data_IF_678683279989
#
_entry.id   IF_678683279989
#
_cell.length_a   1.000
_cell.length_b   1.000
_cell.length_c   1.000
_cell.angle_alpha   90.00
_cell.angle_beta   90.00
_cell.angle_gamma   90.00
#
_symmetry.space_group_name_H-M   'P 1'
#
loop_
_entity.id
_entity.type
_entity.pdbx_description
1 polymer ?
#
# COMPACT_ATOMS: atom_id res chain seq x y z
N UNK A 1 6.09 -2.55 16.35
CA UNK A 1 4.96 -1.58 16.08
C UNK A 1 5.71 -0.49 15.46
N UNK A 2 6.59 0.42 16.17
CA UNK A 2 7.01 1.42 15.64
C UNK A 2 7.60 1.77 13.92
N UNK A 3 8.43 0.44 13.48
CA UNK A 3 8.23 0.31 11.83
C UNK A 3 7.13 0.59 11.68
N UNK A 4 5.77 -0.71 11.73
CA UNK A 4 5.04 -0.12 11.15
C UNK A 4 3.95 0.80 10.80
N UNK A 5 4.27 1.81 11.85
CA UNK A 5 3.48 3.09 12.15
C UNK A 5 4.82 3.57 10.94
N UNK A 6 6.04 3.99 10.98
CA UNK A 6 6.71 4.64 9.96
C UNK A 6 6.50 4.30 8.79
N UNK A 7 5.83 2.74 7.95
CA UNK A 7 5.51 2.60 7.00
C UNK A 7 4.32 3.18 6.11
N UNK A 8 3.32 3.27 7.42
CA UNK A 8 1.81 3.82 7.21
C UNK A 8 2.35 5.27 7.08
N UNK A 9 3.09 6.13 8.08
CA UNK A 9 3.56 7.35 7.74
C UNK A 9 3.86 8.00 6.12
N UNK A 10 5.20 7.07 6.13
CA UNK A 10 5.87 7.36 4.53
C UNK A 10 4.94 6.62 3.78
N UNK A 11 4.17 6.12 3.70
CA UNK A 11 2.98 5.52 2.39
C UNK A 11 1.64 7.22 2.89
N UNK A 12 1.71 7.42 3.27
CA UNK A 12 1.30 8.64 3.43
C UNK A 12 1.55 9.98 2.95
N UNK A 13 2.69 9.98 3.07
CA UNK A 13 3.61 10.53 2.81
C UNK A 13 3.69 10.73 0.80
N UNK A 14 3.52 9.41 0.84
CA UNK A 14 3.89 9.03 -0.78
C UNK A 14 2.42 9.44 -1.60
N UNK A 15 1.75 8.96 -0.60
CA UNK A 15 0.27 9.14 -1.29
C UNK A 15 0.06 10.76 -1.59
N UNK A 16 0.28 11.92 -0.62
CA UNK A 16 0.42 12.86 -0.52
C UNK A 16 0.76 13.65 -1.86
N UNK A 17 2.58 13.23 -2.43
CA UNK A 17 2.86 13.32 -3.70
C UNK A 17 2.86 12.73 -4.57
N UNK A 18 1.83 11.49 -4.78
CA UNK A 18 0.86 11.41 -5.76
C UNK A 18 -0.25 12.61 -6.03
N UNK A 19 -0.78 12.60 -5.00
CA UNK A 19 -1.69 13.81 -5.30
C UNK A 19 -1.23 15.29 -6.01
N UNK A 20 -0.53 15.65 -4.88
CA UNK A 20 0.51 16.99 -5.83
C UNK A 20 0.92 16.72 -7.53
N UNK A 21 1.76 15.69 -7.70
CA UNK A 21 2.09 15.43 -8.96
C UNK A 21 0.73 15.53 -9.70
N UNK A 22 -0.27 14.66 -9.39
CA UNK A 22 -1.27 14.23 -10.17
C UNK A 22 -2.09 15.38 -10.58
N UNK A 23 -2.28 16.49 -9.30
CA UNK A 23 -2.81 17.76 -9.90
C UNK A 23 -1.72 18.43 -10.92
N UNK A 24 -0.49 18.71 -10.97
CA UNK A 24 0.31 19.47 -11.86
C UNK A 24 0.47 18.94 -13.11
N UNK A 25 0.29 18.01 -13.13
CA UNK A 25 0.02 16.54 -14.98
C UNK A 25 -0.93 17.33 -15.11
N UNK A 26 -2.28 17.26 -14.35
CA UNK A 26 -3.60 17.42 -14.74
C UNK A 26 -4.37 16.19 -15.34
N UNK A 27 -3.84 14.88 -14.88
CA UNK A 27 -4.00 13.51 -15.23
C UNK A 27 -5.17 12.89 -14.20
N UNK A 28 -5.96 12.85 -14.69
CA UNK A 28 -7.22 11.81 -14.07
C UNK A 28 -7.33 10.59 -13.42
N UNK A 29 -6.42 9.63 -14.19
CA UNK A 29 -5.89 8.42 -13.87
C UNK A 29 -4.45 8.96 -12.61
N UNK A 30 -3.63 9.69 -12.88
CA UNK A 30 -2.79 9.77 -11.77
C UNK A 30 -3.54 10.87 -10.52
N UNK A 31 -4.10 11.50 -10.12
CA UNK A 31 -4.59 12.36 -9.17
C UNK A 31 -6.14 11.49 -8.83
N UNK A 32 -6.34 10.62 -9.24
CA UNK A 32 -7.84 10.05 -9.04
C UNK A 32 -7.15 8.65 -8.90
N UNK A 33 -6.90 8.17 -9.84
CA UNK A 33 -6.54 6.30 -9.47
C UNK A 33 -5.18 5.98 -8.98
N UNK A 34 -4.00 6.27 -9.12
CA UNK A 34 -3.19 6.29 -8.42
C UNK A 34 -3.07 6.78 -6.71
N UNK A 35 -3.89 7.90 -6.76
CA UNK A 35 -3.96 8.69 -5.06
C UNK A 35 -5.10 7.47 -4.95
N UNK A 36 -6.30 7.32 -5.39
CA UNK A 36 -7.15 6.16 -4.50
C UNK A 36 -6.43 4.72 -4.43
N UNK A 37 -5.70 4.49 -5.42
CA UNK A 37 -5.47 3.06 -5.25
C UNK A 37 -4.44 2.97 -4.19
N UNK A 38 -3.86 4.19 -3.80
CA UNK A 38 -2.47 4.47 -2.79
C UNK A 38 -3.19 4.69 -0.95
N UNK A 39 -4.64 5.05 -1.05
CA UNK A 39 -5.42 4.95 -0.27
C UNK A 39 -5.78 3.82 0.26
N UNK A 40 -6.39 2.79 -0.77
CA UNK A 40 -6.57 1.77 -0.39
C UNK A 40 -5.62 0.63 -0.15
N UNK A 41 -4.58 0.98 -0.42
CA UNK A 41 -3.61 0.21 -0.02
C UNK A 41 -3.28 0.25 1.40
N UNK A 42 -3.37 1.76 1.94
CA UNK A 42 -2.84 1.90 3.21
C UNK A 42 -3.82 1.65 4.13
N UNK A 43 -5.04 1.25 4.05
CA UNK A 43 -6.12 0.93 4.19
C UNK A 43 -6.22 -0.55 4.47
N UNK A 44 -5.88 -1.63 3.65
CA UNK A 44 -5.30 -2.88 3.58
C UNK A 44 -4.61 -3.32 4.43
N UNK A 45 -3.14 -2.84 4.35
CA UNK A 45 -2.52 -2.41 5.15
C UNK A 45 -2.40 -2.47 6.78
N UNK A 46 -3.24 -1.35 6.86
CA UNK A 46 -4.09 -1.05 8.57
C UNK A 46 -4.87 -2.41 8.96
N UNK A 47 -5.65 -2.27 8.30
CA UNK A 47 -6.56 -4.00 8.50
C UNK A 47 -5.44 -5.19 8.84
N UNK A 48 -4.32 -5.39 8.22
CA UNK A 48 -3.39 -6.79 8.56
C UNK A 48 -3.10 -5.88 9.76
N UNK A 49 -2.57 -4.56 10.00
CA UNK A 49 -2.10 -4.64 11.28
C UNK A 49 -2.92 -4.98 12.19
N UNK A 50 -4.29 -4.58 12.28
CA UNK A 50 -4.99 -4.71 13.15
C UNK A 50 -5.64 -6.61 13.51
N UNK A 51 -5.55 -7.37 12.05
CA UNK A 51 -5.96 -8.69 12.27
C UNK A 51 -4.57 -9.13 13.22
N UNK A 52 -3.65 -9.22 12.76
CA UNK A 52 -2.56 -9.52 13.95
C UNK A 52 -2.33 -8.98 15.34
N UNK A 53 -2.58 -7.84 15.48
CA UNK A 53 -3.04 -7.61 16.99
C UNK A 53 -4.07 -8.22 17.44
N UNK A 54 -5.27 -8.40 17.07
CA UNK A 54 -6.40 -9.25 17.78
C UNK A 54 -6.08 -10.51 17.55
N UNK A 55 -5.52 -11.04 16.69
CA UNK A 55 -5.19 -12.54 16.58
C UNK A 55 -3.72 -13.17 18.32
N UNK A 56 -2.99 -11.76 18.42
CA UNK A 56 -2.12 -12.27 19.35
C UNK A 56 -2.55 -11.94 20.70
N UNK A 57 -4.01 -11.26 20.90
CA UNK A 57 -4.88 -10.84 21.82
C UNK A 57 -5.81 -12.39 22.49
N UNK A 58 -6.61 -12.68 21.35
CA UNK A 58 -7.59 -13.81 21.26
C UNK A 58 -7.23 -15.13 20.63
N UNK A 59 -5.93 -15.52 20.44
CA UNK A 59 -5.49 -16.81 20.24
C UNK A 59 -6.03 -16.73 18.23
N UNK A 60 -4.92 -17.19 17.54
CA UNK A 60 -5.16 -17.20 16.00
C UNK A 60 -5.68 -18.37 15.49
N UNK A 61 -6.95 -17.99 14.97
CA UNK A 61 -7.90 -18.73 14.18
C UNK A 61 -7.39 -18.71 12.64
N UNK A 62 -6.77 -19.58 12.22
CA UNK A 62 -6.70 -20.28 10.89
C UNK A 62 -7.47 -19.78 9.99
N UNK A 63 -8.84 -19.89 10.01
CA UNK A 63 -10.49 -19.74 9.23
C UNK A 63 -10.04 -18.77 8.87
N UNK A 64 -10.29 -17.67 10.50
CA UNK A 64 -10.32 -16.18 10.41
C UNK A 64 -9.24 -15.57 9.38
N UNK A 65 -7.84 -15.91 9.33
CA UNK A 65 -6.87 -15.52 8.98
C UNK A 65 -7.17 -15.48 7.29
N UNK A 66 -7.46 -17.02 6.89
CA UNK A 66 -7.65 -16.75 5.52
C UNK A 66 -8.61 -16.14 5.35
N UNK A 67 -9.95 -15.83 5.75
CA UNK A 67 -11.23 -15.21 5.71
C UNK A 67 -10.90 -13.39 5.14
N UNK A 68 -9.93 -13.08 6.10
CA UNK A 68 -9.79 -11.65 6.22
C UNK A 68 -8.46 -11.30 5.12
N UNK A 69 -8.06 -12.46 5.20
CA UNK A 69 -7.14 -12.14 3.73
C UNK A 69 -8.05 -12.46 2.47
N UNK A 70 -8.58 -13.23 2.19
CA UNK A 70 -9.54 -12.95 1.00
C UNK A 70 -10.65 -11.64 0.52
N UNK A 71 -10.86 -11.42 2.05
CA UNK A 71 -11.62 -9.93 1.74
C UNK A 71 -10.79 -9.02 1.25
N UNK A 72 -9.38 -8.72 1.68
CA UNK A 72 -8.83 -7.77 1.10
C UNK A 72 -8.06 -7.74 -0.41
N UNK A 73 -8.37 -8.99 -1.02
CA UNK A 73 -8.20 -9.60 -2.55
C UNK A 73 -9.43 -9.02 -3.24
N UNK A 74 -10.66 -9.08 -2.58
CA UNK A 74 -11.89 -8.39 -2.71
C UNK A 74 -12.08 -6.97 -2.92
N UNK A 75 -11.40 -6.58 -2.08
CA UNK A 75 -11.36 -5.28 -2.32
C UNK A 75 -10.00 -4.51 -3.13
N UNK A 76 -9.29 -5.08 -3.25
CA UNK A 76 -8.49 -5.10 -4.79
C UNK A 76 -8.90 -5.00 -5.84
N UNK A 77 -9.76 -6.03 -6.01
CA UNK A 77 -10.71 -6.46 -7.53
C UNK A 77 -12.02 -5.58 -7.74
N UNK A 78 -13.04 -5.19 -6.53
CA UNK A 78 -13.57 -4.40 -6.55
C UNK A 78 -12.67 -2.98 -6.89
N UNK A 79 -12.07 -2.40 -6.57
CA UNK A 79 -11.08 -1.30 -6.78
C UNK A 79 -10.66 -1.20 -8.21
N UNK A 80 -9.88 -2.38 -8.71
CA UNK A 80 -9.95 -2.54 -10.37
C UNK A 80 -11.14 -2.81 -11.26
N UNK A 81 -12.36 -3.41 -10.79
CA UNK A 81 -13.15 -3.55 -11.45
C UNK A 81 -13.95 -2.50 -11.33
N UNK A 82 -13.89 -1.01 -10.41
CA UNK A 82 -15.27 0.09 -10.75
C UNK A 82 -13.94 0.96 -11.37
N UNK A 83 -12.32 1.17 -11.60
CA UNK A 83 -11.88 1.85 -12.11
C UNK A 83 -11.95 1.52 -13.51
N UNK A 84 -11.85 0.48 -14.03
CA UNK A 84 -12.09 0.20 -15.63
C UNK A 84 -13.60 0.35 -15.67
N UNK A 85 -14.48 -0.07 -14.93
CA UNK A 85 -15.99 0.14 -15.65
C UNK A 85 -16.17 1.73 -16.08
N UNK A 86 -15.74 2.57 -14.83
CA UNK A 86 -16.34 4.23 -15.21
C UNK A 86 -15.54 4.98 -16.05
N UNK A 87 -14.03 4.72 -15.64
CA UNK A 87 -13.14 5.07 -16.04
C UNK A 87 -12.01 5.20 -17.29
N UNK A 88 -11.85 3.37 -17.35
CA UNK A 88 -11.23 2.45 -18.82
C UNK A 88 -9.89 2.55 -17.90
N UNK A 89 -9.31 2.20 -19.15
CA UNK A 89 -7.97 1.15 -18.38
C UNK A 89 -7.43 1.92 -18.16
N UNK A 90 -7.04 2.81 -18.52
CA UNK A 90 -6.02 4.57 -17.80
C UNK A 90 -5.90 4.42 -15.95
N UNK A 91 -7.28 4.52 -16.04
CA UNK A 91 -7.71 4.58 -14.88
C UNK A 91 -7.41 3.43 -13.69
N UNK A 92 -7.32 2.44 -14.45
CA UNK A 92 -7.20 0.44 -13.45
C UNK A 92 -5.83 0.88 -13.38
N UNK A 93 -5.39 0.68 -14.30
CA UNK A 93 -3.63 0.42 -14.19
C UNK A 93 -2.85 2.42 -13.07
N UNK A 94 -3.68 3.18 -13.01
CA UNK A 94 -3.04 4.22 -12.49
C UNK A 94 -3.69 3.53 -10.84
N UNK A 95 -4.71 3.51 -10.58
CA UNK A 95 -5.27 2.32 -9.39
C UNK A 95 -4.56 1.00 -8.98
N UNK A 96 -4.17 0.44 -10.04
CA UNK A 96 -2.80 -0.78 -9.49
C UNK A 96 -1.84 -0.06 -9.50
N UNK A 97 -1.11 0.47 -9.86
CA UNK A 97 0.23 1.70 -9.25
C UNK A 97 0.19 2.05 -7.83
N UNK A 98 -1.00 2.28 -7.48
CA UNK A 98 -1.11 3.10 -6.37
C UNK A 98 -1.68 2.16 -5.31
N UNK A 99 -2.34 1.31 -5.49
CA UNK A 99 -2.30 -0.20 -4.78
C UNK A 99 -1.05 -0.93 -4.47
N UNK A 100 -0.07 -0.40 -5.03
CA UNK A 100 1.40 -0.61 -4.89
C UNK A 100 2.22 -0.08 -3.81
N UNK A 101 1.79 0.98 -3.20
CA UNK A 101 2.56 1.82 -2.76
C UNK A 101 2.79 1.63 -1.70
N UNK A 102 2.26 0.73 -0.56
CA UNK A 102 2.77 0.37 0.49
C UNK A 102 4.17 -0.79 0.32
N UNK A 103 3.85 -1.80 -0.87
CA UNK A 103 4.80 -2.52 -1.08
C UNK A 103 6.12 -2.11 -1.33
N UNK A 104 6.07 -0.87 -2.00
CA UNK A 104 6.91 0.12 -2.89
C UNK A 104 7.72 0.48 -1.42
N UNK A 105 6.94 1.45 -0.71
CA UNK A 105 7.98 1.64 0.68
C UNK A 105 7.90 0.74 1.83
N UNK A 106 7.91 -0.42 1.84
CA UNK A 106 8.30 -1.47 2.12
C UNK A 106 9.78 -2.05 1.79
N UNK A 107 9.80 -2.24 0.26
CA UNK A 107 10.89 -3.02 -0.24
C UNK A 107 11.99 -1.74 0.37
N UNK A 108 11.19 -0.37 -0.39
CA UNK A 108 12.77 0.81 -0.07
C UNK A 108 13.27 0.80 1.45
N UNK A 109 12.80 0.12 2.39
CA UNK A 109 13.06 0.41 3.68
C UNK A 109 13.80 -0.89 4.00
N UNK A 110 13.69 -2.14 3.55
CA UNK A 110 14.52 -3.21 3.41
C UNK A 110 15.84 -2.80 2.31
N UNK A 111 15.35 -2.21 1.31
CA UNK A 111 16.60 -2.02 0.60
C UNK A 111 17.88 -1.03 1.27
N UNK A 112 17.03 0.02 1.67
CA UNK A 112 17.97 1.15 2.82
C UNK A 112 18.63 0.68 3.78
N UNK A 113 17.88 -0.44 4.68
CA UNK A 113 18.31 -1.17 5.79
C UNK A 113 20.33 -2.08 4.84
N UNK A 114 19.80 -3.15 4.10
CA UNK A 114 20.96 -3.41 3.39
C UNK A 114 21.90 -2.90 2.40
N UNK A 115 21.45 -1.86 2.29
CA UNK A 115 22.52 -1.02 1.73
C UNK A 115 23.60 -0.50 3.02
N UNK A 116 23.24 -0.17 4.45
CA UNK A 116 23.64 0.19 4.96
C UNK A 116 24.40 -0.81 5.34
N UNK A 117 23.89 -2.10 5.77
CA UNK A 117 24.64 -3.06 6.27
C UNK A 117 25.81 -3.28 5.22
N UNK A 118 25.87 -2.84 3.88
CA UNK A 118 27.34 -3.04 3.04
C UNK A 118 27.89 -2.30 3.41
N UNK A 119 27.70 -1.35 3.46
CA UNK A 119 28.15 0.14 3.61
C UNK A 119 29.29 -0.15 4.87
N UNK A 120 28.79 -0.47 6.18
CA UNK A 120 29.42 -0.50 7.70
C UNK A 120 30.29 -2.09 7.30
N UNK A 121 29.81 -2.56 6.54
CA UNK A 121 31.05 -4.42 6.35
C UNK A 121 31.92 -3.96 5.03
N UNK A 122 32.38 -2.56 3.64
CA UNK A 122 32.92 -2.65 2.97
C UNK A 122 33.39 -1.15 2.83
N UNK A 123 32.76 -0.49 3.35
CA UNK A 123 33.25 0.97 3.46
C UNK A 123 33.88 1.93 4.94
N UNK A 124 34.33 1.26 6.37
CA UNK A 124 34.91 1.57 7.44
C UNK A 124 35.92 3.25 7.10
#
# INVERSE_FOLDING_TARGET
>A
MEDIKKIIKNSLITSIIILIYGLIVKSKEVYGGMFLGSLISIFCFYTIYLDVKTSLLRGASFKSGVLNYLKRYFIYCISLGTSIYFFGLGMMLGTAIGLLNIRFNILLMVLYKNLLKWKDKYLK
#
